data_IF_375820352376
#
_entry.id   IF_375820352376
#
_cell.length_a   1.000
_cell.length_b   1.000
_cell.length_c   1.000
_cell.angle_alpha   90.00
_cell.angle_beta   90.00
_cell.angle_gamma   90.00
#
_symmetry.space_group_name_H-M   'P 1'
#
loop_
_entity.id
_entity.type
_entity.pdbx_description
1 polymer ?
#
# COMPACT_ATOMS: atom_id res chain seq x y z
N UNK A 1 -51.00 -44.36 -44.76
CA UNK A 1 -49.52 -45.00 -44.16
C UNK A 1 -48.45 -44.30 -44.43
N UNK A 2 -47.82 -43.55 -43.67
CA UNK A 2 -46.63 -42.87 -43.77
C UNK A 2 -47.23 -41.24 -43.82
N UNK A 3 -46.75 -40.24 -42.79
CA UNK A 3 -46.26 -39.00 -42.77
C UNK A 3 -44.92 -38.83 -42.93
N UNK A 4 -44.07 -37.91 -43.44
CA UNK A 4 -43.20 -36.85 -42.32
C UNK A 4 -43.19 -35.33 -42.53
N UNK A 5 -43.34 -34.92 -41.78
CA UNK A 5 -43.05 -33.98 -41.17
C UNK A 5 -41.59 -33.04 -41.77
N UNK A 6 -42.26 -31.68 -42.67
CA UNK A 6 -41.10 -30.93 -42.78
C UNK A 6 -40.53 -30.51 -41.43
N UNK A 7 -39.58 -30.69 -40.75
CA UNK A 7 -39.21 -29.98 -39.77
C UNK A 7 -37.73 -28.91 -40.37
N UNK A 8 -38.14 -27.44 -40.34
CA UNK A 8 -37.26 -26.53 -40.31
C UNK A 8 -35.88 -26.72 -39.30
N UNK A 9 -35.09 -26.75 -39.12
CA UNK A 9 -33.81 -26.61 -38.06
C UNK A 9 -34.21 -25.30 -37.66
N UNK A 10 -34.58 -24.73 -36.71
CA UNK A 10 -34.54 -23.47 -35.70
C UNK A 10 -32.85 -23.56 -35.74
N UNK A 11 -32.06 -23.03 -36.06
CA UNK A 11 -30.64 -22.93 -35.77
C UNK A 11 -30.86 -21.57 -34.62
N UNK A 12 -30.85 -21.46 -33.33
CA UNK A 12 -30.87 -20.85 -32.27
C UNK A 12 -29.26 -20.63 -32.48
N UNK A 13 -29.01 -19.66 -32.74
CA UNK A 13 -27.84 -18.67 -32.97
C UNK A 13 -27.58 -17.91 -31.69
N UNK A 14 -26.75 -18.75 -30.50
CA UNK A 14 -26.84 -18.33 -28.98
C UNK A 14 -25.57 -17.13 -29.64
N UNK A 15 -25.70 -16.34 -30.11
CA UNK A 15 -24.65 -14.93 -29.40
C UNK A 15 -24.23 -15.07 -28.38
N UNK A 16 -23.03 -15.92 -28.03
CA UNK A 16 -22.16 -15.10 -26.98
C UNK A 16 -21.35 -14.09 -27.10
N UNK A 17 -22.01 -12.81 -26.81
CA UNK A 17 -21.58 -11.83 -26.36
C UNK A 17 -20.32 -12.25 -25.10
N UNK A 18 -19.79 -12.91 -24.89
CA UNK A 18 -18.71 -12.67 -24.43
C UNK A 18 -18.23 -11.36 -23.74
N UNK A 19 -18.80 -11.15 -22.38
CA UNK A 19 -18.67 -9.56 -22.10
C UNK A 19 -17.10 -9.79 -21.77
N UNK A 20 -16.00 -8.94 -22.70
CA UNK A 20 -14.93 -8.76 -21.79
C UNK A 20 -14.60 -7.67 -20.79
N UNK A 21 -14.73 -8.52 -19.87
CA UNK A 21 -14.74 -7.97 -18.60
C UNK A 21 -13.13 -7.25 -18.78
N UNK A 22 -13.80 -6.08 -19.21
CA UNK A 22 -12.18 -4.80 -18.78
C UNK A 22 -11.39 -4.79 -17.29
N UNK A 23 -10.24 -4.92 -16.78
CA UNK A 23 -10.66 -5.50 -15.68
C UNK A 23 -10.14 -3.91 -15.04
N UNK A 24 -11.05 -3.82 -14.09
CA UNK A 24 -11.14 -2.80 -13.30
C UNK A 24 -10.10 -2.43 -12.41
N UNK A 25 -9.88 -1.66 -11.74
CA UNK A 25 -9.13 -1.45 -10.65
C UNK A 25 -9.27 -1.06 -9.13
N UNK A 26 -9.61 -1.01 -8.12
CA UNK A 26 -10.23 -1.01 -6.73
C UNK A 26 -10.48 0.90 -6.91
N UNK A 27 -11.97 1.43 -6.75
CA UNK A 27 -11.68 2.31 -6.55
C UNK A 27 -11.91 4.06 -5.30
N UNK A 28 -10.63 3.90 -4.57
CA UNK A 28 -10.66 4.01 -2.81
C UNK A 28 -10.55 5.41 -3.11
N UNK A 29 -11.15 6.40 -2.22
CA UNK A 29 -11.38 7.62 -2.31
C UNK A 29 -11.50 7.65 -0.17
N UNK A 30 -11.67 6.98 0.45
CA UNK A 30 -11.40 7.16 1.91
C UNK A 30 -10.71 5.87 2.45
N UNK A 31 -10.23 5.99 2.93
CA UNK A 31 -9.52 5.17 4.40
C UNK A 31 -10.12 5.79 5.87
N UNK A 32 -10.84 5.01 6.64
CA UNK A 32 -11.18 5.21 7.66
C UNK A 32 -10.29 4.44 8.83
N UNK A 33 -9.61 5.74 9.62
CA UNK A 33 -8.70 5.30 10.54
C UNK A 33 -9.20 5.07 11.75
N UNK A 34 -9.55 4.13 12.43
CA UNK A 34 -10.05 3.50 14.05
C UNK A 34 -8.94 3.55 15.10
N UNK A 35 -9.88 3.77 16.11
CA UNK A 35 -8.86 3.51 17.87
C UNK A 35 -8.36 2.26 17.42
N UNK A 36 -6.77 1.77 18.34
CA UNK A 36 -6.67 0.50 18.18
C UNK A 36 -7.54 -0.50 19.05
N UNK A 37 -7.63 -1.34 18.80
CA UNK A 37 -8.46 -2.36 20.04
C UNK A 37 -8.02 -2.69 21.62
N UNK A 38 -6.52 -2.10 21.36
CA UNK A 38 -5.09 -2.57 22.55
C UNK A 38 -3.97 -1.51 21.76
N UNK A 39 -2.88 -2.10 22.52
CA UNK A 39 -1.85 -1.54 22.19
C UNK A 39 -1.45 -2.04 21.11
N UNK A 40 -0.67 -1.35 20.55
CA UNK A 40 -0.18 -1.71 18.64
C UNK A 40 1.22 -2.13 19.06
N UNK A 41 1.78 -3.18 18.24
CA UNK A 41 2.94 -3.38 18.23
C UNK A 41 3.11 -3.20 16.55
N UNK A 42 4.80 -2.99 16.56
CA UNK A 42 5.22 -2.53 15.20
C UNK A 42 6.28 -3.61 14.87
N UNK A 43 5.67 -5.33 14.86
CA UNK A 43 6.36 -6.51 14.77
C UNK A 43 6.21 -7.41 13.11
N UNK A 44 5.55 -6.78 12.75
CA UNK A 44 4.83 -7.63 11.43
C UNK A 44 3.75 -8.67 11.67
N UNK A 45 2.66 -8.49 12.92
CA UNK A 45 1.84 -9.86 13.20
C UNK A 45 1.06 -8.27 12.71
N UNK A 46 -0.19 -8.80 12.55
CA UNK A 46 -1.85 -8.10 12.55
C UNK A 46 -2.71 -8.36 13.31
N UNK A 47 -2.62 -9.11 13.96
CA UNK A 47 -3.66 -9.88 15.24
C UNK A 47 -3.58 -8.92 16.03
N UNK A 48 -3.12 -7.65 16.23
CA UNK A 48 -3.47 -6.68 17.10
C UNK A 48 -4.51 -5.33 16.40
N UNK A 49 -4.32 -5.65 15.24
CA UNK A 49 -4.99 -4.77 13.98
C UNK A 49 -6.49 -4.57 14.16
N UNK A 50 -7.30 -3.79 14.06
CA UNK A 50 -9.00 -3.51 13.67
C UNK A 50 -9.08 -3.61 11.90
N UNK A 51 -9.48 -4.74 11.32
CA UNK A 51 -9.99 -4.95 10.26
C UNK A 51 -11.41 -4.51 9.39
N UNK A 52 -11.89 -4.05 10.64
CA UNK A 52 -13.30 -3.70 10.45
C UNK A 52 -13.44 -2.41 9.05
N UNK A 53 -12.43 -1.75 8.51
CA UNK A 53 -12.53 -0.88 7.90
C UNK A 53 -11.68 -1.05 6.77
N UNK A 54 -11.04 -1.54 6.66
CA UNK A 54 -9.89 -2.11 5.70
C UNK A 54 -10.38 -2.25 4.49
N UNK A 55 -9.40 -1.40 3.46
CA UNK A 55 -9.66 -1.29 1.79
C UNK A 55 -8.94 -2.70 1.31
N UNK A 56 -9.20 -2.72 -0.18
CA UNK A 56 -8.47 -3.30 -1.20
C UNK A 56 -8.06 -2.15 -1.97
N UNK A 57 -6.68 -2.46 -2.03
CA UNK A 57 -6.03 -1.98 -3.07
C UNK A 57 -5.64 -3.17 -4.34
N UNK A 58 -6.19 -2.75 -5.21
CA UNK A 58 -5.61 -3.66 -6.19
C UNK A 58 -6.00 -3.10 -7.99
N UNK A 59 -4.90 -3.15 -8.88
CA UNK A 59 -5.12 -2.36 -10.04
C UNK A 59 -6.03 -3.01 -11.10
N UNK A 60 -6.02 -4.79 -10.86
CA UNK A 60 -6.78 -5.22 -11.73
C UNK A 60 -7.68 -6.35 -10.88
N UNK A 61 -8.84 -6.25 -10.59
CA UNK A 61 -9.85 -6.92 -9.63
C UNK A 61 -10.28 -8.18 -10.48
N UNK A 62 -10.26 -8.15 -11.93
CA UNK A 62 -10.23 -9.64 -12.42
C UNK A 62 -9.16 -10.58 -12.55
N UNK A 63 -8.00 -9.96 -12.89
CA UNK A 63 -6.93 -10.68 -12.63
C UNK A 63 -5.34 -10.84 -11.86
N UNK A 64 -5.63 -9.77 -10.96
CA UNK A 64 -4.27 -9.80 -9.93
C UNK A 64 -4.87 -9.62 -8.48
N UNK A 65 -6.34 -9.71 -8.41
CA UNK A 65 -6.79 -10.15 -6.82
C UNK A 65 -6.14 -11.12 -6.64
N UNK A 66 -5.55 -11.16 -5.42
CA UNK A 66 -4.79 -12.18 -4.57
C UNK A 66 -3.50 -12.25 -5.23
N UNK A 67 -2.57 -11.75 -6.12
CA UNK A 67 -1.30 -11.56 -6.78
C UNK A 67 -0.75 -10.41 -6.80
N UNK A 68 -1.41 -9.09 -6.65
CA UNK A 68 -0.79 -8.35 -6.92
C UNK A 68 -1.89 -7.69 -6.30
N UNK A 69 -2.21 -7.21 -5.38
CA UNK A 69 -3.28 -6.92 -4.77
C UNK A 69 -3.06 -6.71 -2.91
N UNK A 70 -3.21 -5.53 -2.17
CA UNK A 70 -3.17 -5.71 -1.00
C UNK A 70 -4.60 -5.05 -0.23
N UNK A 71 -4.57 -5.87 1.49
CA UNK A 71 -5.82 -5.16 2.33
C UNK A 71 -4.86 -4.10 2.99
N UNK A 72 -5.34 -3.01 3.15
CA UNK A 72 -4.79 -1.54 3.43
C UNK A 72 -6.01 -1.21 5.01
N UNK A 73 -4.98 -0.66 5.99
CA UNK A 73 -5.88 -0.94 7.64
C UNK A 73 -5.27 0.67 7.70
N UNK A 74 -6.00 1.40 8.57
CA UNK A 74 -4.83 2.11 9.47
C UNK A 74 -5.90 2.74 10.60
N UNK A 75 -5.18 2.81 11.47
CA UNK A 75 -5.37 3.07 12.93
C UNK A 75 -4.57 4.98 13.51
N UNK A 76 -5.29 5.37 14.48
CA UNK A 76 -5.12 6.05 15.19
C UNK A 76 -4.86 6.06 16.51
N UNK A 77 -4.14 6.87 17.32
CA UNK A 77 -4.09 7.08 19.26
C UNK A 77 -3.69 8.68 19.11
N UNK A 78 -3.04 8.70 20.51
CA UNK A 78 -2.85 9.89 20.81
C UNK A 78 -1.64 10.56 20.10
N UNK A 79 -0.88 9.30 20.13
CA UNK A 79 0.80 9.49 19.58
C UNK A 79 1.16 9.61 18.22
N UNK A 80 0.47 8.90 17.12
CA UNK A 80 0.70 8.38 15.85
C UNK A 80 -0.68 8.22 15.00
N UNK A 81 -0.39 8.15 14.07
CA UNK A 81 -1.18 7.92 12.92
C UNK A 81 -0.10 5.86 12.71
N UNK A 82 -1.32 4.88 12.49
CA UNK A 82 -0.65 3.60 12.17
C UNK A 82 -1.27 3.51 10.59
N UNK A 83 -0.57 2.44 9.89
CA UNK A 83 -0.45 2.13 8.57
C UNK A 83 -0.27 0.76 8.43
N UNK A 84 -1.09 -0.39 8.28
CA UNK A 84 -0.71 -1.59 7.86
C UNK A 84 -1.21 -1.67 6.33
N UNK A 85 -0.24 -2.78 5.58
CA UNK A 85 -1.07 -3.40 4.61
C UNK A 85 -0.63 -5.33 4.87
N UNK A 86 -1.69 -5.82 4.32
CA UNK A 86 -1.61 -7.35 3.90
C UNK A 86 -1.21 -7.55 2.34
N UNK A 87 -0.16 -7.55 2.46
CA UNK A 87 -0.05 -7.99 0.35
C UNK A 87 0.01 -8.90 -0.12
N UNK A 88 -0.10 -8.72 -0.96
CA UNK A 88 0.00 -9.85 -1.91
C UNK A 88 0.95 -10.01 -3.02
N UNK A 89 1.91 -10.30 -3.27
CA UNK A 89 3.25 -10.47 -3.95
C UNK A 89 3.64 -11.07 -3.86
N UNK A 90 3.85 -11.45 -5.74
CA UNK A 90 4.76 -13.05 -6.03
C UNK A 90 6.26 -13.26 -5.99
N UNK A 91 6.92 -11.02 -5.66
CA UNK A 91 8.03 -11.01 -5.41
C UNK A 91 8.23 -10.44 -4.25
N UNK A 92 8.01 -11.44 -2.82
CA UNK A 92 7.45 -10.50 -1.74
C UNK A 92 9.15 -9.92 -1.31
N UNK A 93 9.00 -8.42 -1.11
CA UNK A 93 9.81 -7.61 -0.17
C UNK A 93 11.35 -7.95 -0.70
N UNK A 94 11.51 -7.62 -1.99
CA UNK A 94 12.11 -7.14 -3.13
C UNK A 94 12.56 -5.32 -3.36
N UNK A 95 13.56 -4.90 -2.39
CA UNK A 95 14.10 -3.47 -2.89
C UNK A 95 15.50 -3.79 -2.75
N UNK A 96 16.58 -3.12 -3.88
CA UNK A 96 17.60 -3.47 -3.40
C UNK A 96 18.30 -1.98 -3.20
N UNK A 97 17.81 -0.77 -3.71
CA UNK A 97 17.93 0.49 -3.39
C UNK A 97 18.54 0.65 -2.03
N UNK A 98 19.74 0.83 -1.39
CA UNK A 98 20.15 1.30 0.26
C UNK A 98 19.89 2.04 0.45
N UNK A 99 19.48 2.38 1.73
CA UNK A 99 19.31 3.19 2.57
C UNK A 99 20.10 4.04 2.48
N UNK A 100 21.11 3.85 3.08
CA UNK A 100 22.42 4.90 3.27
C UNK A 100 22.78 5.44 2.11
N UNK A 101 22.60 5.04 1.08
CA UNK A 101 23.05 5.89 -0.14
C UNK A 101 22.06 6.59 -0.87
N UNK A 102 22.85 8.20 -0.64
CA UNK A 102 21.96 8.97 -1.41
C UNK A 102 21.49 9.60 -2.76
N UNK A 103 22.08 8.52 -4.03
CA UNK A 103 21.37 7.72 -5.19
C UNK A 103 20.22 7.06 -5.24
N UNK A 104 20.39 5.53 -3.65
CA UNK A 104 19.16 4.92 -3.58
C UNK A 104 18.41 5.72 -3.06
N UNK A 105 18.26 6.40 -2.05
CA UNK A 105 17.46 6.80 -1.49
C UNK A 105 16.53 7.44 -2.17
N UNK A 106 16.67 8.37 -3.41
CA UNK A 106 16.18 8.94 -4.67
C UNK A 106 15.63 7.76 -5.30
N UNK A 107 15.37 7.20 -5.56
CA UNK A 107 15.28 5.50 -6.56
C UNK A 107 14.06 4.51 -5.79
N UNK A 108 14.15 4.42 -4.51
CA UNK A 108 13.60 3.51 -3.55
C UNK A 108 12.28 2.89 -3.86
N UNK A 109 11.30 4.01 -4.64
CA UNK A 109 10.37 3.96 -4.81
C UNK A 109 9.84 3.15 -6.15
N UNK A 110 11.07 2.61 -6.82
CA UNK A 110 10.81 1.94 -8.24
C UNK A 110 10.83 0.81 -7.77
N UNK A 111 10.94 0.30 -6.52
CA UNK A 111 10.48 -1.31 -6.17
C UNK A 111 9.43 -1.11 -4.84
N UNK A 112 9.63 -2.45 -4.14
CA UNK A 112 8.55 -2.90 -3.13
C UNK A 112 8.86 -1.36 -1.99
N UNK A 113 7.62 -0.92 -2.03
CA UNK A 113 7.69 -0.19 -1.31
C UNK A 113 6.23 0.34 -0.97
N UNK A 114 5.63 1.36 0.25
CA UNK A 114 4.42 1.71 0.44
C UNK A 114 5.52 3.34 0.63
N UNK A 115 4.59 3.84 -0.45
CA UNK A 115 4.79 5.56 -0.41
C UNK A 115 3.68 6.29 0.80
N UNK A 116 3.81 6.81 1.21
CA UNK A 116 2.65 7.76 2.26
C UNK A 116 2.80 9.26 2.01
N UNK A 117 1.77 9.76 1.14
CA UNK A 117 1.54 11.45 0.69
C UNK A 117 1.08 11.87 2.02
N UNK A 118 1.21 12.77 2.47
CA UNK A 118 0.53 13.46 3.90
C UNK A 118 0.52 15.43 3.34
N UNK A 119 -1.04 15.81 3.51
CA UNK A 119 -0.82 17.15 3.76
C UNK A 119 -1.68 17.63 4.75
N UNK A 120 -1.29 18.28 6.00
CA UNK A 120 -1.46 19.10 6.90
C UNK A 120 -0.98 20.24 6.58
N UNK A 121 -0.47 20.96 7.74
CA UNK A 121 0.23 22.71 8.18
C UNK A 121 1.75 22.37 7.00
N UNK A 122 1.72 20.93 7.16
CA UNK A 122 3.09 20.03 6.58
C UNK A 122 2.89 19.49 5.15
N UNK A 123 3.62 19.67 4.34
CA UNK A 123 3.71 18.38 3.31
C UNK A 123 4.47 17.37 3.04
N UNK A 124 4.41 16.52 3.61
CA UNK A 124 5.96 15.14 3.82
C UNK A 124 5.18 14.18 2.85
N UNK A 125 6.07 13.38 2.80
CA UNK A 125 5.94 11.98 2.05
C UNK A 125 7.07 11.33 2.68
N UNK A 126 6.15 9.51 3.32
CA UNK A 126 7.05 8.60 3.90
C UNK A 126 7.35 7.87 2.83
N UNK A 127 8.37 7.06 2.26
CA UNK A 127 8.70 6.34 1.38
C UNK A 127 9.28 4.89 2.33
N UNK A 128 8.76 4.18 2.69
CA UNK A 128 8.96 3.13 3.60
C UNK A 128 9.19 1.52 2.54
N UNK A 129 10.22 0.79 3.16
CA UNK A 129 10.35 -0.32 2.20
C UNK A 129 11.54 -1.35 3.22
N UNK A 130 11.55 -2.49 2.97
CA UNK A 130 12.28 -3.55 3.42
C UNK A 130 13.72 -3.91 1.94
N UNK A 131 14.58 -3.62 2.89
CA UNK A 131 16.23 -3.48 1.84
C UNK A 131 16.55 -4.81 2.26
N UNK A 132 16.07 -5.55 0.59
CA UNK A 132 16.63 -7.35 0.75
C UNK A 132 17.74 -7.83 0.96
N UNK A 133 19.11 -7.01 0.22
CA UNK A 133 20.15 -6.92 0.73
C UNK A 133 20.87 -7.24 2.26
N UNK A 134 20.87 -5.97 2.77
CA UNK A 134 20.80 -6.00 4.18
C UNK A 134 20.15 -6.50 5.67
N UNK A 135 18.78 -6.87 4.91
CA UNK A 135 17.62 -7.34 5.68
C UNK A 135 17.43 -6.41 6.67
N UNK A 136 17.02 -4.82 5.85
CA UNK A 136 16.82 -3.36 7.17
C UNK A 136 15.45 -3.14 6.07
N UNK A 137 15.01 -2.56 7.39
CA UNK A 137 13.66 -1.87 7.22
C UNK A 137 14.03 -0.26 6.98
N UNK A 138 13.72 0.39 6.24
CA UNK A 138 14.17 1.85 5.78
C UNK A 138 12.77 2.98 5.35
N UNK A 139 12.66 3.79 6.31
CA UNK A 139 11.86 4.71 5.96
C UNK A 139 12.83 5.79 5.24
N UNK A 140 12.52 6.77 3.99
CA UNK A 140 12.29 7.67 4.17
C UNK A 140 11.77 9.37 4.29
N UNK A 141 11.97 10.20 4.73
CA UNK A 141 11.47 11.05 4.47
C UNK A 141 11.46 12.12 3.72
N UNK A 142 10.23 12.58 3.07
CA UNK A 142 11.15 14.40 1.94
C UNK A 142 9.58 15.13 2.12
N UNK A 143 10.28 16.67 1.75
CA UNK A 143 9.63 17.46 1.95
C UNK A 143 8.52 17.94 1.12
N UNK A 144 7.21 18.35 1.07
CA UNK A 144 6.70 18.14 0.05
C UNK A 144 5.38 16.67 -0.84
N UNK A 145 4.34 17.47 -1.45
CA UNK A 145 3.75 16.63 -1.73
C UNK A 145 4.07 15.52 -3.22
N UNK A 146 5.28 16.34 -3.80
CA UNK A 146 5.74 15.68 -5.17
C UNK A 146 7.10 16.62 -5.25
N UNK A 147 8.41 15.70 -5.55
CA UNK A 147 9.68 16.26 -5.85
C UNK A 147 9.98 16.71 -7.24
N UNK A 148 9.15 16.89 -7.93
CA UNK A 148 9.62 16.96 -9.24
C UNK A 148 9.23 18.77 -9.66
N UNK A 149 9.34 19.47 -8.53
CA UNK A 149 9.05 21.23 -8.56
C UNK A 149 10.49 22.10 -8.82
N UNK A 150 12.01 21.18 -9.02
CA UNK A 150 13.18 22.05 -9.73
C UNK A 150 13.90 22.45 -8.45
N UNK A 151 13.03 22.32 -6.49
CA UNK A 151 14.35 22.65 -6.21
C UNK A 151 14.94 21.34 -5.59
N UNK A 152 15.88 21.69 -4.74
CA UNK A 152 16.63 20.11 -4.23
C UNK A 152 15.68 19.22 -3.28
N UNK A 153 15.65 18.10 -3.15
CA UNK A 153 14.74 17.15 -2.47
C UNK A 153 15.39 17.06 -1.08
N UNK A 154 15.13 17.39 -0.10
CA UNK A 154 15.80 17.13 0.97
C UNK A 154 15.83 15.66 1.74
N UNK A 155 16.18 14.99 2.15
CA UNK A 155 15.61 13.31 2.41
C UNK A 155 16.19 13.19 3.77
N UNK A 156 15.11 13.03 4.67
CA UNK A 156 15.77 12.73 6.20
C UNK A 156 15.31 11.16 6.35
N UNK A 157 16.19 10.57 7.51
CA UNK A 157 15.88 8.74 7.93
C UNK A 157 15.31 9.33 9.16
N UNK A 158 13.20 8.73 8.19
CA UNK A 158 12.59 9.17 9.04
C UNK A 158 12.42 8.32 10.36
N UNK A 159 12.92 7.19 10.59
CA UNK A 159 13.40 6.12 11.53
C UNK A 159 14.02 7.05 12.37
N UNK A 160 14.85 7.30 11.93
CA UNK A 160 16.44 8.16 13.03
C UNK A 160 16.01 9.37 13.25
N UNK A 161 15.25 10.35 12.74
CA UNK A 161 15.07 11.50 12.94
C UNK A 161 13.51 11.97 13.45
N UNK A 162 12.75 11.08 12.97
CA UNK A 162 11.23 11.91 13.79
C UNK A 162 10.43 10.46 14.53
N UNK A 163 11.40 9.16 14.55
CA UNK A 163 10.84 8.03 15.76
C UNK A 163 9.90 7.77 14.83
N UNK A 164 9.58 7.46 13.42
CA UNK A 164 8.89 6.59 12.23
C UNK A 164 9.72 4.81 13.00
N UNK A 165 8.43 3.91 13.08
CA UNK A 165 8.85 2.54 13.30
C UNK A 165 8.03 1.63 12.36
N UNK A 166 8.92 0.55 11.45
CA UNK A 166 7.96 -0.31 10.32
C UNK A 166 8.38 -1.59 10.66
N UNK A 167 7.52 -2.25 10.39
CA UNK A 167 8.36 -3.85 10.53
C UNK A 167 7.00 -4.88 9.61
N UNK A 168 8.27 -5.75 9.29
CA UNK A 168 7.39 -6.66 8.08
C UNK A 168 7.52 -8.29 8.20
N UNK A 169 6.20 -8.66 8.12
CA UNK A 169 6.61 -10.51 8.61
C UNK A 169 6.40 -11.07 6.98
N UNK A 170 7.06 -11.84 6.29
CA UNK A 170 6.53 -12.64 4.97
C UNK A 170 5.23 -13.53 5.59
N UNK A 171 4.54 -13.51 4.69
CA UNK A 171 3.41 -14.07 4.37
C UNK A 171 3.61 -15.82 4.80
N UNK A 172 2.99 -16.80 5.28
CA UNK A 172 3.55 -18.22 5.44
C UNK A 172 3.53 -19.30 4.36
N UNK A 173 2.88 -18.62 3.19
CA UNK A 173 2.71 -19.07 1.72
C UNK A 173 3.15 -18.80 0.91
N UNK A 174 4.25 -17.74 1.34
CA UNK A 174 5.35 -16.80 0.39
C UNK A 174 5.23 -16.03 -0.26
N UNK A 175 3.44 -16.02 -0.72
CA UNK A 175 2.93 -15.16 -1.64
C UNK A 175 2.35 -13.60 -1.07
N UNK A 176 3.03 -13.34 -0.35
CA UNK A 176 2.65 -11.72 0.18
C UNK A 176 3.96 -11.81 1.52
N UNK A 177 3.21 -10.46 2.19
CA UNK A 177 3.95 -10.02 3.57
C UNK A 177 2.97 -9.04 4.25
N UNK A 178 3.02 -9.21 5.55
CA UNK A 178 2.80 -7.57 6.29
C UNK A 178 3.41 -7.33 6.46
N UNK A 179 3.42 -5.42 6.31
CA UNK A 179 3.90 -4.16 6.51
C UNK A 179 3.12 -3.74 7.71
N UNK A 180 3.75 -3.07 8.33
CA UNK A 180 3.32 -2.08 9.34
C UNK A 180 4.00 -0.87 9.29
N UNK A 181 3.79 0.11 9.54
CA UNK A 181 4.13 1.71 10.07
C UNK A 181 3.08 2.66 10.84
N UNK A 182 4.08 2.96 12.16
CA UNK A 182 3.95 3.85 12.83
C UNK A 182 4.31 5.16 12.84
N UNK A 183 3.71 5.91 12.42
CA UNK A 183 3.98 7.64 12.11
C UNK A 183 3.76 8.43 13.13
N UNK A 184 4.51 9.35 13.74
CA UNK A 184 3.97 9.72 15.17
C UNK A 184 3.63 11.36 14.68
N UNK A 185 2.40 11.96 14.96
CA UNK A 185 2.01 13.29 14.59
C UNK A 185 2.95 14.02 15.09
N UNK A 186 3.67 14.14 15.40
CA UNK A 186 5.10 15.52 15.37
C UNK A 186 6.09 15.13 13.64
N UNK A 187 5.90 14.28 13.50
CA UNK A 187 6.27 13.92 11.85
C UNK A 187 5.37 14.70 10.79
N UNK A 188 4.09 14.41 10.94
CA UNK A 188 3.45 14.70 10.17
C UNK A 188 2.76 16.70 9.88
N UNK A 189 2.86 17.21 10.99
CA UNK A 189 2.22 18.23 11.60
C UNK A 189 3.25 18.66 12.31
N UNK A 190 3.36 20.36 12.63
CA UNK A 190 4.44 21.32 13.41
C UNK A 190 3.51 21.19 14.79
N UNK A 191 2.25 20.61 14.56
CA UNK A 191 1.90 21.26 16.23
C UNK A 191 2.25 19.45 16.97
N UNK A 192 2.05 18.66 16.03
CA UNK A 192 2.30 17.27 16.66
C UNK A 192 0.95 16.93 17.14
N UNK A 193 -0.48 17.67 17.13
CA UNK A 193 -1.16 17.28 17.16
C UNK A 193 -2.11 16.09 16.98
N UNK A 194 -2.37 14.95 17.72
CA UNK A 194 -3.44 14.32 17.34
C UNK A 194 -4.76 14.35 16.33
N UNK A 195 -5.20 14.17 15.32
CA UNK A 195 -6.41 13.93 15.35
C UNK A 195 -7.53 13.14 15.97
N UNK A 196 -8.66 13.69 15.95
CA UNK A 196 -9.69 13.27 16.79
C UNK A 196 -10.78 12.65 16.08
N UNK A 197 -11.63 11.99 16.37
CA UNK A 197 -12.90 11.05 15.69
C UNK A 197 -13.52 12.13 15.09
N UNK A 198 -13.83 11.77 14.19
CA UNK A 198 -14.60 12.81 12.86
C UNK A 198 -13.82 13.68 12.10
N UNK A 199 -12.70 14.09 12.56
CA UNK A 199 -11.69 14.63 11.37
C UNK A 199 -11.37 14.29 10.64
N UNK A 200 -10.74 14.59 9.56
CA UNK A 200 -9.94 14.42 8.34
C UNK A 200 -8.32 14.73 7.76
N UNK A 201 -8.01 13.63 7.84
CA UNK A 201 -6.42 14.05 6.90
C UNK A 201 -6.39 13.97 5.16
N UNK A 202 -5.78 14.71 4.68
CA UNK A 202 -5.81 14.61 3.13
C UNK A 202 -4.30 13.74 3.38
N UNK A 203 -4.11 12.32 2.34
CA UNK A 203 -3.35 11.57 1.79
C UNK A 203 -3.67 10.95 0.90
N UNK A 204 -2.71 10.46 0.44
CA UNK A 204 -2.28 9.31 -1.07
C UNK A 204 -1.69 8.25 -0.64
N UNK A 205 -1.76 7.04 -0.77
CA UNK A 205 -1.12 6.00 -0.42
C UNK A 205 -0.82 5.36 -1.73
N UNK A 206 0.65 5.70 -2.30
CA UNK A 206 0.78 4.53 -3.79
C UNK A 206 1.90 3.02 -2.93
N UNK A 207 1.61 1.94 -3.26
CA UNK A 207 1.70 0.49 -3.10
C UNK A 207 2.33 0.57 -3.92
N UNK A 208 3.17 -0.10 -4.36
CA UNK A 208 4.80 -0.41 -5.57
C UNK A 208 4.79 -1.79 -4.85
N UNK A 209 4.63 -2.57 -6.29
CA UNK A 209 4.76 -3.76 -6.26
C UNK A 209 6.44 -3.64 -7.42
N UNK A 210 7.12 -4.01 -6.70
CA UNK A 210 8.57 -3.83 -7.80
C UNK A 210 8.87 -4.94 -8.91
N UNK A 211 9.90 -4.96 -9.61
CA UNK A 211 10.76 -6.13 -10.34
C UNK A 211 11.10 -7.51 -9.17
N UNK A 212 11.02 -8.35 -9.54
CA UNK A 212 12.24 -9.61 -9.17
C UNK A 212 13.60 -9.14 -8.64
N UNK A 213 14.01 -8.34 -9.87
CA UNK A 213 15.47 -7.77 -9.44
C UNK A 213 15.83 -6.73 -8.12
N UNK A 214 14.98 -6.60 -7.76
CA UNK A 214 14.63 -5.42 -6.57
C UNK A 214 15.44 -3.94 -7.18
N UNK A 215 15.36 -3.61 -8.68
CA UNK A 215 15.58 -2.13 -8.90
C UNK A 215 15.21 -1.98 -10.53
N UNK A 216 14.26 -0.83 -10.39
CA UNK A 216 13.66 -0.73 -11.80
C UNK A 216 14.88 0.77 -12.69
#
# INVERSE_FOLDING_TARGET
>A
MRDPATRYPATLVLALLGALAWGEGTDNHLLIATPPPGPVAIDGDLADWDRSRAITVCPDVATLLGSYSALVMAMWDDEALYLACDWRDPTPMVNDYAPDLDLDRRKCFHSDSLQVHVRTDLERTFIAWHHRRTKRDAVISLDGWSPWGGQPIVYHDAIAEYGVREAFTRAADGEGYTQELRIPWTALSSSGRAYRAGESLEAMLDLVWGPASGQG
#
